data_IF_853074915972
#
_entry.id   IF_853074915972
#
_cell.length_a   1.000
_cell.length_b   1.000
_cell.length_c   1.000
_cell.angle_alpha   90.00
_cell.angle_beta   90.00
_cell.angle_gamma   90.00
#
_symmetry.space_group_name_H-M   'P 1'
#
loop_
_entity.id
_entity.type
_entity.pdbx_description
1 polymer ?
#
# COMPACT_ATOMS: atom_id res chain seq x y z
N UNK A 1 -22.39 -0.67 -18.57
CA UNK A 1 -21.64 0.61 -17.74
C UNK A 1 -21.19 -0.11 -17.20
N UNK A 2 -19.43 0.82 -17.05
CA UNK A 2 -18.61 -0.18 -16.78
C UNK A 2 -18.76 0.20 -15.22
N UNK A 3 -18.85 -0.33 -14.17
CA UNK A 3 -19.26 0.00 -12.25
C UNK A 3 -17.51 -0.65 -12.08
N UNK A 4 -16.79 0.46 -11.02
CA UNK A 4 -15.88 -0.44 -10.75
C UNK A 4 -14.51 -0.41 -10.44
N UNK A 5 -13.42 -0.85 -10.10
CA UNK A 5 -11.67 -0.47 -10.29
C UNK A 5 -11.64 0.53 -11.81
N UNK A 6 -11.84 0.09 -12.95
CA UNK A 6 -11.92 0.73 -14.19
C UNK A 6 -12.51 1.74 -14.36
N UNK A 7 -13.50 2.26 -13.08
CA UNK A 7 -13.42 4.39 -13.21
C UNK A 7 -12.87 4.84 -12.07
N UNK A 8 -12.42 5.44 -12.09
CA UNK A 8 -12.04 6.71 -11.20
C UNK A 8 -13.21 6.51 -10.10
N UNK A 9 -12.29 7.08 -8.79
CA UNK A 9 -12.94 6.73 -7.48
C UNK A 9 -13.69 7.87 -7.19
N UNK A 10 -15.48 7.56 -7.51
CA UNK A 10 -16.00 9.08 -7.59
C UNK A 10 -16.63 9.71 -6.69
N UNK A 11 -16.78 9.11 -5.22
CA UNK A 11 -17.12 9.19 -4.47
C UNK A 11 -15.91 10.20 -3.35
N UNK A 12 -14.75 9.50 -3.44
CA UNK A 12 -13.69 10.34 -2.77
C UNK A 12 -13.19 12.04 -3.52
N UNK A 13 -13.20 11.89 -4.89
CA UNK A 13 -13.48 12.82 -5.71
C UNK A 13 -14.44 13.98 -5.73
N UNK A 14 -15.20 14.03 -4.49
CA UNK A 14 -16.32 14.97 -4.40
C UNK A 14 -15.92 15.93 -3.52
N UNK A 15 -14.97 14.84 -2.59
CA UNK A 15 -14.65 16.32 -1.51
C UNK A 15 -13.55 16.83 -2.11
N UNK A 16 -12.37 15.78 -2.54
CA UNK A 16 -11.26 16.45 -3.09
C UNK A 16 -10.75 15.66 -4.48
N UNK A 17 -10.13 15.98 -5.70
CA UNK A 17 -10.02 15.28 -6.85
C UNK A 17 -8.58 15.00 -6.40
N UNK A 18 -7.85 15.49 -5.68
CA UNK A 18 -5.91 15.09 -5.00
C UNK A 18 -6.14 14.16 -4.40
N UNK A 19 -6.96 13.94 -3.24
CA UNK A 19 -6.94 13.08 -2.15
C UNK A 19 -7.74 11.51 -2.95
N UNK A 20 -8.60 11.42 -3.98
CA UNK A 20 -9.10 10.75 -4.50
C UNK A 20 -7.90 10.23 -5.56
N UNK A 21 -6.92 11.19 -6.09
CA UNK A 21 -6.02 10.26 -6.37
C UNK A 21 -4.84 9.67 -5.52
N UNK A 22 -4.40 10.69 -4.78
CA UNK A 22 -3.12 9.58 -4.19
C UNK A 22 -3.98 8.13 -3.31
N UNK A 23 -5.45 7.82 -2.94
CA UNK A 23 -6.27 6.81 -2.94
C UNK A 23 -6.10 6.23 -3.90
N UNK A 24 -6.30 6.79 -4.90
CA UNK A 24 -6.30 5.32 -6.15
C UNK A 24 -5.06 4.99 -6.40
N UNK A 25 -3.62 5.78 -6.26
CA UNK A 25 -2.54 5.19 -6.72
C UNK A 25 -2.33 4.24 -5.32
N UNK A 26 -2.65 4.30 -3.96
CA UNK A 26 -2.06 3.36 -3.30
C UNK A 26 -3.09 1.74 -3.57
N UNK A 27 -4.01 1.66 -4.23
CA UNK A 27 -5.24 0.86 -4.24
C UNK A 27 -5.91 0.04 -3.31
N UNK A 28 -6.71 0.95 -2.39
CA UNK A 28 -6.82 -0.04 -0.93
C UNK A 28 -7.61 -0.69 -1.02
N UNK A 29 -8.34 -1.37 -1.73
CA UNK A 29 -8.56 -2.73 -1.88
C UNK A 29 -7.72 -3.65 -1.76
N UNK A 30 -6.90 -3.28 -2.28
CA UNK A 30 -5.45 -4.78 -2.44
C UNK A 30 -4.41 -4.38 -1.43
N UNK A 31 -4.57 -3.10 -0.08
CA UNK A 31 -4.36 -3.21 0.84
C UNK A 31 -5.13 -3.96 2.14
N UNK A 32 -6.18 -3.98 2.17
CA UNK A 32 -6.93 -4.70 2.67
C UNK A 32 -6.49 -6.21 2.94
N UNK A 33 -6.10 -7.10 1.81
CA UNK A 33 -5.51 -8.56 2.02
C UNK A 33 -4.77 -8.26 2.47
N UNK A 34 -3.40 -7.52 2.44
CA UNK A 34 -2.10 -6.86 3.06
C UNK A 34 -2.19 -7.02 4.72
N UNK A 35 -3.01 -6.32 4.79
CA UNK A 35 -3.78 -5.89 6.66
C UNK A 35 -4.08 -7.19 7.07
N UNK A 36 -5.42 -7.87 6.68
CA UNK A 36 -5.68 -8.61 6.96
C UNK A 36 -4.83 -9.86 7.19
N UNK A 37 -3.78 -10.31 6.37
CA UNK A 37 -2.68 -11.09 6.37
C UNK A 37 -1.93 -11.16 7.42
N UNK A 38 -1.89 -10.09 7.95
CA UNK A 38 -0.91 -9.49 9.09
C UNK A 38 -1.07 -9.99 10.32
N UNK A 39 -3.10 -9.07 10.46
CA UNK A 39 -3.62 -8.94 11.53
C UNK A 39 -3.65 -10.61 12.15
N UNK A 40 -4.90 -11.21 10.65
CA UNK A 40 -4.62 -12.56 11.31
C UNK A 40 -3.65 -13.69 11.67
N UNK A 41 -2.25 -13.53 11.23
CA UNK A 41 -1.27 -14.18 11.53
C UNK A 41 -1.23 -14.01 12.64
N UNK A 42 -1.14 -12.75 13.30
CA UNK A 42 -0.69 -12.35 14.77
C UNK A 42 -1.80 -12.13 15.61
N UNK A 43 -2.63 -12.53 15.41
CA UNK A 43 -3.67 -13.06 16.21
C UNK A 43 -3.52 -14.62 16.65
N UNK A 44 -3.56 -15.55 15.58
CA UNK A 44 -3.38 -16.90 15.72
C UNK A 44 -1.90 -17.07 16.07
N UNK A 45 -0.76 -16.65 15.86
CA UNK A 45 0.14 -16.42 16.66
C UNK A 45 -0.09 -16.64 18.31
N UNK A 46 -0.09 -15.30 18.84
CA UNK A 46 -0.46 -14.62 20.17
C UNK A 46 -0.86 -15.95 20.87
N UNK A 47 -2.08 -16.42 20.07
CA UNK A 47 -3.15 -17.12 20.77
C UNK A 47 -2.43 -18.88 20.93
N UNK A 48 -1.37 -19.20 20.25
CA UNK A 48 -0.92 -20.52 20.29
C UNK A 48 0.32 -19.77 21.15
N UNK A 49 1.10 -19.00 21.31
CA UNK A 49 2.14 -18.70 22.16
C UNK A 49 1.61 -18.30 23.75
N UNK A 50 0.69 -17.48 23.89
CA UNK A 50 0.13 -16.87 25.39
C UNK A 50 -1.04 -17.37 25.64
N UNK A 51 -1.95 -17.98 24.73
CA UNK A 51 -3.60 -18.08 25.21
C UNK A 51 -4.36 -17.40 24.93
N UNK A 52 -4.11 -15.79 24.76
CA UNK A 52 -4.59 -14.73 24.60
C UNK A 52 -4.47 -14.18 23.28
N UNK A 53 -5.55 -13.22 23.10
CA UNK A 53 -5.26 -12.17 21.61
C UNK A 53 -5.10 -11.20 21.99
N UNK A 54 -3.48 -10.68 21.54
CA UNK A 54 -2.93 -9.26 21.34
C UNK A 54 -3.80 -8.83 20.43
N UNK A 55 -5.01 -8.21 20.03
CA UNK A 55 -5.37 -7.27 19.15
C UNK A 55 -4.19 -5.95 19.08
N UNK A 56 -3.79 -5.03 19.88
CA UNK A 56 -3.77 -3.91 20.00
C UNK A 56 -1.78 -4.33 19.26
N UNK A 57 -1.69 -5.50 19.31
CA UNK A 57 -0.25 -5.72 18.69
C UNK A 57 -0.26 -6.41 17.24
N UNK A 58 -1.66 -7.05 16.69
CA UNK A 58 -2.03 -7.42 15.82
C UNK A 58 -2.04 -6.10 14.74
N UNK A 59 -2.64 -5.01 15.03
CA UNK A 59 -3.61 -4.00 14.02
C UNK A 59 -2.16 -2.94 13.52
N UNK A 60 -1.03 -2.86 14.37
CA UNK A 60 0.62 -1.93 13.97
C UNK A 60 0.77 -3.04 12.74
N UNK A 61 0.85 -4.50 12.84
CA UNK A 61 1.44 -5.64 12.27
C UNK A 61 0.55 -5.50 10.80
N UNK A 62 -0.60 -5.76 10.76
CA UNK A 62 -1.55 -5.76 9.55
C UNK A 62 -1.06 -4.33 9.39
N UNK A 63 -0.64 -3.16 9.44
CA UNK A 63 -1.07 -1.93 9.10
C UNK A 63 0.62 -1.28 8.26
N UNK A 64 1.48 -2.33 9.16
CA UNK A 64 2.60 -2.18 8.27
C UNK A 64 2.95 -3.07 7.38
N UNK A 65 2.51 -4.34 7.27
CA UNK A 65 2.14 -4.66 5.91
C UNK A 65 1.52 -4.31 4.43
N UNK A 66 0.35 -3.23 4.81
CA UNK A 66 -0.63 -2.43 4.14
C UNK A 66 0.49 -1.55 3.63
N UNK A 67 1.28 -1.00 4.49
CA UNK A 67 1.63 0.47 4.31
C UNK A 67 3.52 -0.64 3.05
N UNK A 68 3.84 -1.64 3.39
CA UNK A 68 4.62 -1.92 2.89
C UNK A 68 4.19 -2.48 0.94
N UNK A 69 2.78 -2.69 1.21
CA UNK A 69 2.20 -3.28 -0.39
C UNK A 69 1.52 -1.95 -0.80
N UNK A 70 0.92 -0.55 -0.27
CA UNK A 70 0.98 0.38 -0.65
C UNK A 70 2.65 1.11 -1.36
N UNK A 71 3.40 0.80 -0.86
CA UNK A 71 4.74 1.28 -0.84
C UNK A 71 5.20 1.00 -2.50
N UNK A 72 5.14 -0.24 -2.74
CA UNK A 72 5.75 -1.31 -3.41
C UNK A 72 4.32 -0.72 -5.17
N UNK A 73 2.95 -0.52 -4.61
CA UNK A 73 2.07 -0.39 -5.66
C UNK A 73 1.86 0.79 -6.24
N UNK A 74 2.51 1.90 -5.46
CA UNK A 74 2.68 3.01 -6.05
C UNK A 74 3.91 3.48 -6.87
N UNK A 75 5.01 2.54 -6.45
CA UNK A 75 6.48 2.54 -6.52
C UNK A 75 6.36 2.28 -8.02
N UNK A 76 5.37 0.69 -8.05
CA UNK A 76 5.77 0.23 -10.16
C UNK A 76 4.43 1.19 -10.79
N UNK A 77 3.63 1.90 -10.18
CA UNK A 77 2.67 3.07 -11.04
C UNK A 77 4.02 4.71 -10.97
N UNK A 78 5.10 4.10 -10.74
CA UNK A 78 5.68 5.21 -10.87
C UNK A 78 7.15 5.52 -11.76
N UNK A 79 7.39 4.63 -12.25
CA UNK A 79 8.05 3.69 -13.40
C UNK A 79 7.87 4.78 -14.78
N UNK A 80 8.36 4.73 -15.85
CA UNK A 80 8.28 5.47 -17.11
C UNK A 80 7.32 4.32 -17.82
N UNK A 81 8.00 3.53 -17.63
CA UNK A 81 8.25 2.28 -18.74
C UNK A 81 6.63 1.46 -18.07
N UNK A 82 6.51 1.02 -17.26
CA UNK A 82 4.83 0.80 -16.43
C UNK A 82 3.83 1.40 -16.80
N UNK A 83 3.77 3.05 -17.22
CA UNK A 83 3.47 4.14 -17.51
C UNK A 83 2.78 3.69 -18.98
N UNK A 84 3.75 3.68 -19.57
CA UNK A 84 3.51 3.25 -20.86
C UNK A 84 2.95 2.02 -21.24
N UNK A 85 3.30 0.89 -20.47
CA UNK A 85 2.88 -0.44 -20.45
C UNK A 85 1.22 -0.11 -19.76
N UNK A 86 0.93 0.89 -19.22
CA UNK A 86 -0.62 1.03 -18.86
C UNK A 86 -1.33 1.42 -19.96
N UNK A 87 -0.66 2.49 -20.44
CA UNK A 87 -1.51 3.38 -21.54
C UNK A 87 -1.96 2.12 -22.65
N UNK A 88 -0.91 1.66 -22.91
CA UNK A 88 -1.00 0.68 -24.46
C UNK A 88 -1.76 -0.70 -23.82
N UNK A 89 -2.18 -1.19 -22.18
CA UNK A 89 -3.19 -1.90 -21.89
C UNK A 89 -4.74 -1.43 -21.19
N UNK A 90 -4.87 0.36 -22.15
CA UNK A 90 -5.83 0.67 -21.84
C UNK A 90 -6.13 0.90 -20.20
N UNK A 91 -5.42 0.95 -19.28
CA UNK A 91 -5.49 1.38 -18.39
C UNK A 91 -5.71 2.93 -17.68
N UNK A 92 -6.19 3.78 -18.48
CA UNK A 92 -6.37 5.29 -18.79
C UNK A 92 -6.68 6.12 -17.31
N UNK A 93 -7.30 4.81 -16.30
CA UNK A 93 -7.81 5.80 -15.35
C UNK A 93 -7.11 5.80 -13.93
N UNK A 94 -5.87 5.54 -14.64
CA UNK A 94 -4.69 5.29 -13.14
C UNK A 94 -3.79 7.05 -13.10
N UNK A 95 -3.90 7.17 -11.88
CA UNK A 95 -3.27 8.78 -11.75
C UNK A 95 -2.37 9.65 -12.06
N UNK A 96 -1.21 8.32 -12.85
CA UNK A 96 0.13 8.55 -12.99
C UNK A 96 -0.01 8.63 -14.92
N UNK A 97 -0.86 8.00 -15.06
CA UNK A 97 -1.63 7.76 -17.16
C UNK A 97 -1.87 9.01 -17.23
N UNK A 98 -3.05 9.26 -16.37
CA UNK A 98 -4.01 10.43 -16.71
C UNK A 98 -3.26 11.73 -16.20
N UNK A 99 -2.11 11.67 -15.73
CA UNK A 99 -1.08 13.11 -15.53
C UNK A 99 -1.84 13.95 -13.78
N UNK A 100 -2.80 12.74 -12.77
CA UNK A 100 -2.95 13.49 -11.77
C UNK A 100 -2.36 13.52 -10.96
N UNK A 101 -0.98 12.73 -11.07
CA UNK A 101 0.12 12.85 -9.96
C UNK A 101 1.27 12.63 -10.86
N UNK A 102 2.34 13.35 -10.77
CA UNK A 102 3.73 12.88 -11.62
C UNK A 102 4.51 12.24 -11.03
N UNK A 103 4.90 11.15 -11.77
CA UNK A 103 6.15 10.28 -11.72
C UNK A 103 6.66 10.51 -10.16
N UNK A 104 7.31 11.98 -9.78
CA UNK A 104 7.91 13.12 -8.89
C UNK A 104 7.47 12.31 -7.57
N UNK A 105 6.00 12.37 -7.77
CA UNK A 105 5.22 12.59 -6.35
C UNK A 105 4.92 11.23 -6.09
N UNK A 106 4.73 10.65 -7.04
CA UNK A 106 5.05 9.32 -6.98
C UNK A 106 5.90 8.31 -5.96
N UNK A 107 6.71 7.98 -6.68
CA UNK A 107 8.11 8.11 -6.51
C UNK A 107 8.40 8.77 -4.68
N UNK A 108 8.28 10.04 -4.22
CA UNK A 108 8.05 10.10 -3.27
C UNK A 108 7.22 9.84 -2.24
N UNK A 109 5.81 9.47 -2.85
CA UNK A 109 4.61 8.73 -1.77
C UNK A 109 4.96 7.48 -2.05
N UNK A 110 5.62 6.75 -2.42
CA UNK A 110 6.05 5.41 -2.19
C UNK A 110 6.69 5.32 -1.10
N UNK A 111 8.15 6.14 -1.07
CA UNK A 111 9.43 6.13 -0.27
C UNK A 111 8.09 6.18 1.26
N UNK A 112 7.40 7.56 1.64
CA UNK A 112 6.53 8.03 2.69
C UNK A 112 5.98 6.80 2.93
N UNK A 113 5.81 6.40 2.50
CA UNK A 113 4.85 4.25 2.81
C UNK A 113 5.99 3.18 2.99
N UNK A 114 6.65 3.43 2.48
CA UNK A 114 7.81 2.56 2.94
C UNK A 114 8.53 2.81 4.01
N UNK A 115 8.69 4.07 4.54
CA UNK A 115 9.38 4.60 5.58
C UNK A 115 7.96 4.28 6.70
N UNK A 116 6.64 4.48 6.60
CA UNK A 116 5.82 4.06 7.40
C UNK A 116 5.77 3.07 7.85
N UNK A 117 5.77 2.19 7.03
CA UNK A 117 5.50 0.62 7.22
C UNK A 117 6.54 0.26 8.05
N UNK A 118 8.16 0.38 7.71
CA UNK A 118 9.43 0.10 8.49
C UNK A 118 9.21 0.85 10.14
N UNK A 119 9.19 2.06 9.83
CA UNK A 119 9.07 2.67 11.33
C UNK A 119 8.25 1.81 12.48
N UNK A 120 6.54 1.49 11.98
CA UNK A 120 6.04 0.61 12.31
C UNK A 120 6.67 -0.96 12.62
N UNK A 121 7.53 -1.46 11.51
CA UNK A 121 7.55 -2.40 12.19
C UNK A 121 9.05 -2.94 13.29
N UNK A 122 9.77 -1.93 13.27
CA UNK A 122 10.79 -0.88 14.04
C UNK A 122 10.15 -1.15 15.68
N UNK A 123 9.09 -0.47 15.94
CA UNK A 123 7.97 -0.23 16.95
C UNK A 123 7.47 -1.84 17.52
N UNK A 124 7.36 -2.60 16.61
CA UNK A 124 6.86 -4.06 17.01
C UNK A 124 8.11 -4.55 17.65
N UNK A 125 9.19 -4.88 16.75
CA UNK A 125 10.26 -5.62 16.82
C UNK A 125 11.69 -4.98 16.08
N UNK A 126 12.84 -4.96 16.73
CA UNK A 126 13.81 -5.08 15.83
C UNK A 126 14.26 -5.87 14.54
N UNK A 127 13.77 -7.31 14.78
CA UNK A 127 13.93 -8.36 13.77
C UNK A 127 12.95 -7.91 12.60
N UNK A 128 11.84 -7.68 13.14
CA UNK A 128 10.43 -7.36 12.21
C UNK A 128 11.13 -6.26 11.42
N UNK A 129 11.91 -5.35 12.33
CA UNK A 129 12.28 -4.03 11.31
C UNK A 129 12.77 -4.32 10.11
N UNK A 130 13.93 -5.01 10.57
CA UNK A 130 14.81 -5.39 9.43
C UNK A 130 14.69 -6.22 8.90
N UNK A 131 13.48 -7.42 8.81
CA UNK A 131 13.41 -8.17 7.92
C UNK A 131 12.74 -7.66 6.63
N UNK A 132 11.41 -6.48 7.05
CA UNK A 132 10.90 -5.71 6.57
C UNK A 132 11.41 -4.73 5.47
N UNK A 133 12.94 -4.09 5.90
CA UNK A 133 13.52 -3.35 5.20
C UNK A 133 14.45 -4.11 3.89
N UNK A 134 14.75 -5.39 4.66
CA UNK A 134 15.47 -6.52 3.89
C UNK A 134 14.49 -6.86 2.42
N UNK A 135 12.86 -7.14 3.00
CA UNK A 135 12.02 -7.24 2.03
C UNK A 135 11.70 -6.34 0.63
N UNK A 136 11.90 -5.02 1.53
CA UNK A 136 11.06 -3.61 0.71
C UNK A 136 12.75 -3.41 -0.03
N UNK A 137 13.96 -3.77 0.09
CA UNK A 137 14.30 -3.63 -0.98
C UNK A 137 14.93 -4.15 -2.16
N UNK A 138 14.88 -5.72 -2.08
CA UNK A 138 14.18 -6.72 -3.41
C UNK A 138 13.07 -6.54 -4.07
N UNK A 139 11.71 -5.49 -3.35
CA UNK A 139 10.72 -5.27 -3.80
C UNK A 139 10.35 -4.07 -4.97
N UNK A 140 11.42 -3.71 -4.72
CA UNK A 140 11.91 -2.35 -6.06
C UNK A 140 12.84 -2.88 -6.66
#
# INVERSE_FOLDING_TARGET
MRFGILQRYPNLRRLSERASAYSAICRPFTLLGAFLSGFSLDIAFSRMQTGSFNIFHAIPLGLTLAFLQAGGQVMNQSLAEEVEIDKLNGKTYRPTVDGRITLRQAQITSIILYLSGILLAFSLSSAYGLFSMLITFFAI
#
